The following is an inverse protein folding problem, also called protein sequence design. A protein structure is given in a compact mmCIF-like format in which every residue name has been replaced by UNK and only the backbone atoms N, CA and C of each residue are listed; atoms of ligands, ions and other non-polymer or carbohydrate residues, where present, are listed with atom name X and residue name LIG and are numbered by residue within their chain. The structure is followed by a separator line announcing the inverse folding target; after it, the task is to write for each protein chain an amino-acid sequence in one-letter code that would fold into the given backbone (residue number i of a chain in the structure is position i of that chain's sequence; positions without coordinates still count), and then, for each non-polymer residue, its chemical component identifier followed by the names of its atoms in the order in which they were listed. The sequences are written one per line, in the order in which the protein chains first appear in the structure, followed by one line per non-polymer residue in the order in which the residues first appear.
data_IF_873006890143
#
_entry.id   IF_873006890143
#
_cell.length_a   1.000
_cell.length_b   1.000
_cell.length_c   1.000
_cell.angle_alpha   90.00
_cell.angle_beta   90.00
_cell.angle_gamma   90.00
#
_symmetry.space_group_name_H-M   'P 1'
#
loop_
_entity.id
_entity.type
_entity.pdbx_description
1 polymer ?
#
# COMPACT_ATOMS: atom_id res chain seq x y z
N UNK A 1 0.50 17.52 -1.56
CA UNK A 1 -1.09 16.92 -1.60
C UNK A 1 -1.54 15.78 -1.79
N UNK A 2 -1.51 15.46 -2.63
CA UNK A 2 -1.47 13.76 -2.91
C UNK A 2 -0.73 12.72 -1.73
N UNK A 3 0.44 13.12 -1.69
CA UNK A 3 0.87 12.32 -0.73
C UNK A 3 0.39 12.16 1.01
N UNK A 4 -0.01 13.82 1.33
CA UNK A 4 -0.88 14.24 2.57
C UNK A 4 -1.82 13.41 2.85
N UNK A 5 -2.90 13.65 1.45
CA UNK A 5 -4.01 12.74 1.76
C UNK A 5 -4.17 11.34 1.64
N UNK A 6 -2.81 10.75 1.01
CA UNK A 6 -2.97 9.40 0.91
C UNK A 6 -2.14 9.13 3.05
N UNK A 7 -1.41 9.61 3.47
CA UNK A 7 -0.84 9.54 4.94
C UNK A 7 -2.15 9.92 5.60
N UNK A 8 -2.63 10.96 5.43
CA UNK A 8 -3.73 10.83 6.50
C UNK A 8 -5.23 9.76 6.26
N UNK A 9 -5.18 9.40 5.45
CA UNK A 9 -6.46 7.94 5.05
C UNK A 9 -5.50 7.24 5.92
N UNK A 10 -3.86 6.79 5.54
CA UNK A 10 -3.33 5.60 6.82
C UNK A 10 -3.23 5.82 8.51
N UNK A 11 -2.92 7.19 8.63
CA UNK A 11 -3.18 7.36 10.03
C UNK A 11 -4.85 7.39 10.28
N UNK A 12 -5.62 7.50 9.71
CA UNK A 12 -7.26 7.16 9.77
C UNK A 12 -7.53 5.88 10.01
N UNK A 13 -7.06 5.46 9.41
CA UNK A 13 -7.33 3.95 9.31
C UNK A 13 -6.08 2.92 10.07
N UNK A 14 -5.46 3.31 10.80
CA UNK A 14 -4.64 2.92 12.01
C UNK A 14 -4.94 3.16 13.00
N UNK A 15 -5.87 4.48 13.49
CA UNK A 15 -5.94 4.57 14.36
C UNK A 15 -5.38 5.74 15.08
N UNK A 16 -3.99 5.87 14.27
CA UNK A 16 -3.03 7.32 14.95
C UNK A 16 -3.50 8.66 14.86
N UNK A 17 -4.68 8.69 16.01
CA UNK A 17 -5.23 10.05 15.80
C UNK A 17 -3.75 12.01 15.73
N UNK A 18 -3.07 12.01 16.14
CA UNK A 18 -1.87 12.41 16.28
C UNK A 18 -1.13 12.98 14.83
N UNK A 19 -1.02 11.93 13.81
CA UNK A 19 -0.50 11.80 12.70
C UNK A 19 -1.72 12.46 11.82
N UNK A 20 -2.66 11.79 11.69
CA UNK A 20 -4.08 12.27 11.38
C UNK A 20 -4.28 13.81 11.94
N UNK A 21 -4.05 14.53 13.03
CA UNK A 21 -4.12 15.63 13.36
C UNK A 21 -3.54 16.56 12.83
N UNK A 22 -2.34 16.33 12.88
CA UNK A 22 -1.37 17.26 12.03
C UNK A 22 -1.65 16.99 10.48
N UNK A 23 -1.82 16.02 9.32
CA UNK A 23 -1.56 16.50 8.19
C UNK A 23 -3.47 16.84 7.60
N UNK A 24 -4.35 16.55 8.82
CA UNK A 24 -5.48 17.19 8.13
C UNK A 24 -5.36 18.79 8.47
N UNK A 25 -4.53 18.87 9.91
CA UNK A 25 -4.16 20.80 9.26
C UNK A 25 -3.54 21.42 8.59
N UNK A 26 -2.43 20.70 8.04
CA UNK A 26 -1.59 20.51 6.96
C UNK A 26 -2.67 21.07 5.82
N UNK A 27 -3.32 19.94 4.93
CA UNK A 27 -4.18 20.05 4.21
C UNK A 27 -5.32 20.96 4.30
N UNK A 28 -5.77 21.15 5.03
CA UNK A 28 -7.04 22.12 5.32
C UNK A 28 -6.40 23.43 4.91
N UNK A 29 -5.36 23.70 5.70
CA UNK A 29 -4.25 25.46 4.80
C UNK A 29 -4.45 25.52 3.69
N UNK A 30 -4.13 24.33 3.31
CA UNK A 30 -3.79 24.24 1.18
C UNK A 30 -5.29 24.52 0.65
N UNK A 31 -6.38 24.45 1.55
CA UNK A 31 -7.64 24.58 1.04
C UNK A 31 -7.80 23.70 -0.37
N UNK A 32 -7.34 22.40 -0.58
CA UNK A 32 -7.62 21.42 -1.08
C UNK A 32 -8.86 20.59 -1.81
N UNK A 33 -9.64 20.80 -2.54
CA UNK A 33 -10.93 19.69 -2.08
C UNK A 33 -10.53 18.20 -2.22
N UNK A 34 -11.01 17.41 -1.04
CA UNK A 34 -11.25 15.95 -0.53
C UNK A 34 -12.38 15.51 -1.21
N UNK A 35 -12.21 14.55 -1.66
CA UNK A 35 -12.98 13.48 -2.34
C UNK A 35 -13.14 12.34 -0.41
N UNK A 36 -13.82 12.76 0.37
CA UNK A 36 -13.86 11.90 1.62
C UNK A 36 -15.12 10.94 1.14
N UNK A 37 -14.16 9.41 0.78
CA UNK A 37 -15.47 7.92 0.48
C UNK A 37 -14.85 7.75 1.90
N UNK A 38 -16.16 7.48 2.80
CA UNK A 38 -16.94 6.83 3.78
C UNK A 38 -16.85 4.65 3.12
N UNK A 39 -16.34 4.41 2.84
CA UNK A 39 -16.33 2.71 2.54
C UNK A 39 -16.85 2.48 3.53
N UNK A 40 -18.43 1.87 3.79
CA UNK A 40 -19.34 1.34 4.32
C UNK A 40 -18.49 0.10 4.33
N UNK A 41 -17.78 -0.25 5.75
CA UNK A 41 -16.88 -1.34 5.60
C UNK A 41 -18.01 -2.49 6.15
N UNK A 42 -18.63 -3.54 5.76
CA UNK A 42 -19.27 -4.19 6.20
C UNK A 42 -17.96 -4.87 7.33
N UNK A 43 -18.69 -4.64 8.55
CA UNK A 43 -17.77 -5.35 10.01
C UNK A 43 -17.69 -6.44 9.67
N UNK A 44 -16.56 -7.17 10.09
CA UNK A 44 -15.84 -8.50 10.25
C UNK A 44 -15.41 -9.37 8.77
N UNK A 45 -14.39 -8.69 7.99
CA UNK A 45 -13.62 -9.58 7.06
C UNK A 45 -12.35 -9.15 7.75
N UNK A 46 -11.58 -10.81 8.75
CA UNK A 46 -10.46 -10.64 8.66
C UNK A 46 -9.28 -10.25 8.09
N UNK A 47 -8.53 -9.27 8.74
CA UNK A 47 -7.38 -8.98 7.94
C UNK A 47 -6.11 -10.27 7.26
N UNK A 48 -5.53 -10.28 6.24
CA UNK A 48 -4.73 -11.58 5.56
C UNK A 48 -3.46 -11.00 5.33
N UNK A 49 -2.17 -11.19 6.54
CA UNK A 49 -1.17 -11.18 6.18
C UNK A 49 -0.45 -11.80 5.21
N UNK A 50 -0.04 -10.51 4.64
CA UNK A 50 1.04 -10.83 3.30
C UNK A 50 2.27 -10.68 3.73
N UNK A 51 3.37 -11.14 2.55
CA UNK A 51 4.87 -11.15 2.61
C UNK A 51 5.21 -10.25 1.27
N UNK A 52 5.58 -9.59 1.58
CA UNK A 52 6.33 -9.30 0.26
C UNK A 52 7.35 -9.18 0.33
N UNK A 53 8.66 -10.20 -0.94
CA UNK A 53 9.48 -10.62 -1.16
C UNK A 53 9.87 -8.97 -2.19
N UNK A 54 11.22 -8.46 -2.17
CA UNK A 54 11.42 -7.57 -2.77
C UNK A 54 12.96 -8.04 -3.81
N UNK A 55 11.97 -7.58 -5.29
CA UNK A 55 13.48 -8.14 -6.30
C UNK A 55 13.48 -6.92 -7.81
N UNK A 56 15.07 -6.82 -8.00
CA UNK A 56 15.55 -6.09 -8.95
C UNK A 56 16.19 -6.28 -9.77
N UNK A 57 16.83 -6.19 -10.60
CA UNK A 57 18.01 -6.46 -11.62
C UNK A 57 19.14 -5.42 -11.17
N UNK A 58 19.01 -4.21 -10.24
CA UNK A 58 19.97 -3.44 -9.75
C UNK A 58 19.92 -3.98 -8.01
N UNK A 59 20.98 -5.13 -7.99
CA UNK A 59 21.46 -5.73 -6.71
C UNK A 59 21.92 -4.51 -5.56
N UNK A 60 21.83 -3.21 -5.52
CA UNK A 60 21.89 -1.89 -5.05
C UNK A 60 20.37 -2.41 -4.18
N UNK A 61 19.17 -2.21 -4.52
CA UNK A 61 17.81 -2.33 -4.47
C UNK A 61 17.80 -3.20 -3.92
N UNK A 62 18.26 -3.91 -4.01
CA UNK A 62 17.57 -6.21 -3.08
C UNK A 62 18.76 -5.94 -1.98
N UNK A 63 19.71 -5.40 -1.70
CA UNK A 63 20.53 -4.87 -0.33
C UNK A 63 20.03 -3.75 0.30
N UNK A 64 19.47 -2.58 -0.27
CA UNK A 64 19.02 -2.06 0.54
C UNK A 64 17.48 -1.68 0.93
N UNK A 65 16.33 -2.83 0.27
CA UNK A 65 15.19 -3.37 0.72
C UNK A 65 14.88 -4.88 1.29
N UNK A 66 14.65 -4.51 2.62
CA UNK A 66 14.29 -6.01 3.22
C UNK A 66 12.61 -7.04 2.47
N UNK A 67 12.97 -7.83 2.62
CA UNK A 67 11.48 -8.51 2.48
C UNK A 67 10.74 -8.45 4.09
N UNK A 68 9.61 -8.08 4.15
CA UNK A 68 8.69 -7.52 4.82
C UNK A 68 7.22 -8.40 4.83
N UNK A 69 6.45 -8.02 6.01
CA UNK A 69 5.17 -8.39 6.19
C UNK A 69 4.25 -7.36 6.39
N UNK A 70 3.10 -7.66 5.96
CA UNK A 70 2.06 -6.93 6.28
C UNK A 70 0.41 -6.91 6.15
N UNK A 71 -0.91 -6.32 7.12
CA UNK A 71 -2.12 -6.86 7.31
C UNK A 71 -2.61 -6.01 6.07
N UNK A 72 -3.44 -6.59 4.99
CA UNK A 72 -4.25 -6.26 4.27
C UNK A 72 -5.67 -6.72 4.43
N UNK A 73 -6.59 -6.00 3.73
CA UNK A 73 -8.11 -6.54 4.08
C UNK A 73 -8.11 -7.63 2.64
N UNK A 74 -9.30 -8.16 2.38
CA UNK A 74 -9.72 -9.15 1.14
C UNK A 74 -10.07 -8.02 0.22
N UNK A 75 -10.71 -6.91 0.42
CA UNK A 75 -11.19 -6.02 -0.41
C UNK A 75 -10.38 -5.16 -1.07
N UNK A 76 -8.91 -4.97 0.14
CA UNK A 76 -7.78 -4.23 -0.72
C UNK A 76 -7.53 -4.84 -1.98
N UNK A 77 -7.35 -3.41 -3.04
CA UNK A 77 -6.98 -3.30 -4.29
C UNK A 77 -5.57 -3.22 -4.13
N UNK A 78 -5.16 -3.91 -5.87
CA UNK A 78 -3.62 -3.88 -6.25
C UNK A 78 -3.36 -2.59 -5.93
N UNK A 79 -4.15 -1.68 -6.64
CA UNK A 79 -3.55 -0.17 -6.57
C UNK A 79 -3.49 0.54 -4.86
N UNK A 80 -3.85 0.19 -4.28
CA UNK A 80 -4.06 0.46 -2.61
C UNK A 80 -2.64 -0.10 -2.09
N UNK A 81 -2.87 -1.65 -2.18
CA UNK A 81 -1.40 -1.95 -2.05
C UNK A 81 -0.13 -1.31 -2.59
N UNK A 82 -0.04 -1.23 -3.66
CA UNK A 82 1.21 -0.24 -4.12
C UNK A 82 1.44 0.83 -3.90
N UNK A 83 0.15 1.62 -3.37
CA UNK A 83 0.36 2.93 -2.80
C UNK A 83 0.67 2.77 -1.11
N UNK A 84 0.43 1.87 -0.75
CA UNK A 84 0.86 1.79 0.89
C UNK A 84 2.30 1.24 0.85
N UNK A 85 2.77 0.50 -0.12
CA UNK A 85 4.40 0.31 -0.75
C UNK A 85 4.89 1.53 -0.40
N UNK A 86 4.05 2.16 -1.54
CA UNK A 86 5.34 3.66 -1.91
C UNK A 86 4.79 4.44 -0.57
N UNK A 87 4.22 4.71 -0.01
CA UNK A 87 4.27 5.17 1.30
C UNK A 87 4.29 4.74 2.65
N UNK A 88 4.99 3.62 2.52
CA UNK A 88 5.05 2.61 3.83
C UNK A 88 6.42 3.30 4.49
N UNK A 89 6.50 2.79 5.84
CA UNK A 89 8.18 3.24 6.16
C UNK A 89 9.17 2.76 5.40
N UNK A 90 9.51 1.75 4.43
CA UNK A 90 9.76 1.46 3.34
C UNK A 90 10.20 2.68 2.14
N UNK A 91 9.72 3.70 2.27
CA UNK A 91 9.53 4.64 1.03
C UNK A 91 10.09 3.80 -0.42
N UNK A 92 9.03 2.42 -0.60
CA UNK A 92 9.49 1.74 -2.34
C UNK A 92 9.39 2.96 -3.51
N UNK A 93 10.52 2.47 -4.32
CA UNK A 93 9.83 3.39 -5.24
C UNK A 93 8.55 3.59 -6.12
N UNK A 94 8.08 4.56 -6.98
CA UNK A 94 7.07 4.62 -7.76
C UNK A 94 7.09 3.57 -8.68
N UNK A 95 8.15 3.33 -9.72
CA UNK A 95 8.45 2.24 -10.92
C UNK A 95 8.03 0.87 -9.77
N UNK A 96 7.18 0.09 -9.84
CA UNK A 96 7.28 -1.25 -9.08
C UNK A 96 5.94 -1.94 -9.99
N UNK A 97 6.52 -3.12 -10.16
CA UNK A 97 5.52 -4.42 -10.53
C UNK A 97 5.21 -5.38 -9.69
N UNK A 98 4.06 -5.12 -9.31
CA UNK A 98 3.97 -6.38 -8.28
C UNK A 98 3.12 -7.66 -9.30
N UNK A 99 3.68 -9.01 -8.86
CA UNK A 99 3.73 -10.42 -9.26
C UNK A 99 3.10 -11.23 -8.16
N UNK A 100 2.11 -11.71 -8.61
CA UNK A 100 1.23 -12.97 -7.88
C UNK A 100 1.28 -14.16 -8.30
N UNK A 101 1.78 -15.00 -7.40
CA UNK A 101 1.71 -16.45 -8.17
C UNK A 101 2.26 -16.64 -9.32
N UNK A 102 2.99 -15.55 -9.71
CA UNK A 102 3.97 -15.83 -10.76
C UNK A 102 3.32 -14.59 -11.84
N UNK A 103 2.28 -13.95 -11.88
CA UNK A 103 1.22 -13.26 -12.71
C UNK A 103 1.64 -11.24 -12.15
N UNK A 104 1.31 -10.96 -13.28
CA UNK A 104 1.65 -9.17 -13.04
C UNK A 104 0.18 -9.22 -12.60
N UNK A 105 0.00 -8.26 -11.46
CA UNK A 105 -0.90 -8.04 -10.82
C UNK A 105 -1.66 -6.83 -10.99
N UNK A 106 -3.11 -7.00 -11.71
CA UNK A 106 -3.68 -5.98 -12.31
C UNK A 106 -4.54 -4.53 -11.06
N UNK A 107 -4.16 -3.32 -11.10
CA UNK A 107 -4.64 -2.19 -10.12
C UNK A 107 -5.94 -2.35 -9.78
N UNK A 108 -7.00 -2.60 -10.45
CA UNK A 108 -8.44 -2.86 -9.93
C UNK A 108 -8.71 -4.39 -9.11
N UNK A 109 -7.65 -4.87 -9.25
CA UNK A 109 -8.18 -6.53 -8.93
C UNK A 109 -8.31 -6.46 -7.02
N UNK A 110 -8.91 -6.85 -6.66
CA UNK A 110 -8.73 -6.92 -5.00
C UNK A 110 -7.88 -8.04 -4.70
N UNK A 111 -7.67 -8.41 -3.47
CA UNK A 111 -6.85 -9.52 -2.41
C UNK A 111 -7.46 -10.84 -2.65
N UNK A 112 -9.10 -10.53 -2.28
CA UNK A 112 -9.77 -11.50 -2.71
C UNK A 112 -10.02 -12.21 -4.30
N UNK A 113 -9.81 -11.53 -5.23
CA UNK A 113 -9.98 -11.61 -6.69
C UNK A 113 -8.80 -12.58 -7.34
N UNK A 114 -7.68 -12.42 -6.36
CA UNK A 114 -6.13 -12.36 -6.36
C UNK A 114 -6.31 -13.92 -5.84
N UNK A 115 -7.71 -14.66 -5.13
CA UNK A 115 -7.29 -15.57 -4.33
C UNK A 115 -5.81 -15.79 -2.94
N UNK A 116 -5.93 -14.99 -2.52
CA UNK A 116 -4.73 -14.47 -1.75
C UNK A 116 -4.86 -14.82 -0.35
N UNK A 117 -3.98 -15.69 0.27
CA UNK A 117 -4.72 -16.64 1.70
C UNK A 117 -3.27 -15.65 2.73
N UNK A 118 -3.15 -16.43 3.64
CA UNK A 118 -2.34 -15.61 4.97
C UNK A 118 -1.17 -16.38 4.75
N UNK A 119 -0.26 -15.64 4.58
CA UNK A 119 1.32 -15.34 3.64
C UNK A 119 1.61 -16.23 2.78
N UNK A 120 0.58 -15.47 2.01
CA UNK A 120 0.99 -15.56 0.32
C UNK A 120 2.14 -14.57 0.30
N UNK A 121 3.01 -15.21 -0.76
CA UNK A 121 4.07 -14.56 -1.28
C UNK A 121 3.90 -14.00 -2.51
N UNK A 122 4.12 -12.33 -2.51
CA UNK A 122 4.02 -11.37 -3.28
C UNK A 122 5.46 -10.95 -3.67
N UNK A 123 5.57 -11.20 -4.92
CA UNK A 123 6.72 -10.61 -5.48
C UNK A 123 6.92 -9.11 -6.27
N UNK A 124 7.41 -8.11 -5.74
CA UNK A 124 7.47 -6.98 -5.68
C UNK A 124 8.81 -6.56 -6.39
N UNK A 125 8.53 -6.61 -7.85
CA UNK A 125 9.57 -6.32 -8.95
C UNK A 125 9.66 -4.36 -8.95
N UNK A 126 10.84 -4.13 -8.45
CA UNK A 126 11.51 -2.40 -8.77
C UNK A 126 11.85 -2.57 -10.08
N UNK A 127 11.73 -1.61 -10.97
CA UNK A 127 12.60 -1.18 -12.23
C UNK A 127 13.09 0.08 -11.72
N UNK A 128 14.93 -0.14 -11.83
CA UNK A 128 15.54 1.18 -11.17
C UNK A 128 15.39 2.02 -12.69
N UNK A 129 14.76 3.05 -12.17
CA UNK A 129 14.94 4.73 -12.87
C UNK A 129 15.87 5.00 -13.06
N UNK A 130 16.91 5.26 -13.97
CA UNK A 130 17.95 5.61 -14.18
C UNK A 130 17.87 7.38 -14.35
#
# INVERSE_FOLDING_TARGET
ILVDVYKLGQCIRQGDTDGAAVLSKKLAHIRAPLAVNSFKQSKEQPTIKIIIKIDSTDERINNQYKDFSMNVYPSTTVHELRTALEYSKHNLPTNQSLFVNGHLAHDKMTMHELNIQTNSLFVLFIIPSW
#
